data_IF_493647024320
#
_entry.id   IF_493647024320
#
_cell.length_a   1.000
_cell.length_b   1.000
_cell.length_c   1.000
_cell.angle_alpha   90.00
_cell.angle_beta   90.00
_cell.angle_gamma   90.00
#
_symmetry.space_group_name_H-M   'P 1'
#
loop_
_entity.id
_entity.type
_entity.pdbx_description
1 polymer ?
#
# COMPACT_ATOMS: atom_id res chain seq x y z
N UNK A 1 8.75 4.80 4.08
CA UNK A 1 9.23 5.55 2.66
C UNK A 1 9.95 7.01 2.75
N UNK A 2 9.74 7.05 1.72
CA UNK A 2 10.50 8.66 0.88
C UNK A 2 8.93 9.37 0.67
N UNK A 3 8.77 9.97 1.95
CA UNK A 3 7.13 10.48 1.43
C UNK A 3 7.54 11.96 0.98
N UNK A 4 8.43 12.69 1.15
CA UNK A 4 8.36 13.99 0.14
C UNK A 4 8.83 13.80 -1.11
N UNK A 5 9.31 12.90 -1.80
CA UNK A 5 10.07 12.90 -3.27
C UNK A 5 9.19 11.96 -3.84
N UNK A 6 7.90 11.35 -2.76
CA UNK A 6 6.75 10.83 -3.36
C UNK A 6 5.38 11.80 -3.62
N UNK A 7 5.40 12.12 -2.58
CA UNK A 7 4.61 13.24 -2.83
C UNK A 7 5.00 14.22 -3.69
N UNK A 8 6.37 14.65 -3.81
CA UNK A 8 6.55 15.55 -4.96
C UNK A 8 6.45 15.04 -6.63
N UNK A 9 6.56 13.70 -6.57
CA UNK A 9 6.62 12.86 -7.80
C UNK A 9 4.84 12.66 -7.89
N UNK A 10 3.74 12.96 -7.40
CA UNK A 10 2.34 13.04 -7.60
C UNK A 10 1.82 14.14 -8.07
N UNK A 11 2.49 14.97 -7.35
CA UNK A 11 2.25 16.58 -7.80
C UNK A 11 2.22 16.77 -9.31
N UNK A 12 1.10 17.59 -9.55
CA UNK A 12 1.30 17.74 -11.20
C UNK A 12 0.30 16.54 -11.95
N UNK A 13 0.19 15.59 -11.54
CA UNK A 13 -0.45 14.00 -11.46
C UNK A 13 -1.78 13.92 -11.16
N UNK A 14 -2.41 14.28 -10.26
CA UNK A 14 -3.23 13.86 -9.26
C UNK A 14 -3.81 15.14 -8.51
N UNK A 15 -4.91 15.01 -7.53
CA UNK A 15 -4.98 16.59 -6.64
C UNK A 15 -4.87 15.61 -5.32
N UNK A 16 -4.59 17.20 -4.64
CA UNK A 16 -3.80 17.10 -3.21
C UNK A 16 -4.01 15.91 -2.23
N UNK A 17 -5.86 16.08 -2.20
CA UNK A 17 -6.42 15.01 -0.96
C UNK A 17 -6.42 13.60 -1.48
N UNK A 18 -6.35 13.15 -2.75
CA UNK A 18 -5.92 11.66 -3.20
C UNK A 18 -4.12 11.63 -2.42
N UNK A 19 -3.18 12.20 -2.84
CA UNK A 19 -1.96 12.48 -2.58
C UNK A 19 -1.88 12.31 -1.22
N UNK A 20 -2.65 12.80 -0.19
CA UNK A 20 -2.25 12.61 1.38
C UNK A 20 -2.96 11.31 1.83
N UNK A 21 -4.13 10.79 1.11
CA UNK A 21 -4.42 9.54 1.34
C UNK A 21 -3.52 7.98 0.87
N UNK A 22 -3.11 8.66 -0.13
CA UNK A 22 -2.11 7.70 -0.65
C UNK A 22 -1.04 7.19 0.51
N UNK A 23 -0.24 8.79 0.88
CA UNK A 23 0.49 8.27 1.54
C UNK A 23 0.26 7.84 2.87
N UNK A 24 -0.88 8.32 3.55
CA UNK A 24 -1.23 8.04 4.74
C UNK A 24 -1.75 6.35 4.54
N UNK A 25 -2.03 5.93 3.75
CA UNK A 25 -2.13 4.50 3.32
C UNK A 25 -1.09 3.22 3.37
N UNK A 26 0.01 4.28 2.75
CA UNK A 26 1.66 3.30 2.49
C UNK A 26 2.28 3.42 4.16
N UNK A 27 1.90 4.77 4.94
CA UNK A 27 2.30 4.62 6.25
C UNK A 27 1.85 3.65 6.97
N UNK A 28 0.44 3.46 7.40
CA UNK A 28 -0.64 2.40 7.72
C UNK A 28 0.17 1.13 7.40
N UNK A 29 0.45 0.96 6.04
CA UNK A 29 1.07 -0.94 5.79
C UNK A 29 2.49 -0.79 6.34
N UNK A 30 3.34 0.17 6.25
CA UNK A 30 4.44 0.28 7.00
C UNK A 30 4.69 0.71 8.68
N UNK A 31 3.88 0.65 9.24
CA UNK A 31 3.38 0.40 11.00
C UNK A 31 2.76 -0.56 11.15
N UNK A 32 1.98 -1.13 10.14
CA UNK A 32 0.88 -2.55 10.66
C UNK A 32 1.96 -3.52 9.94
N UNK A 33 2.75 -3.43 9.43
CA UNK A 33 3.47 -4.88 9.08
C UNK A 33 5.13 -4.82 9.48
N UNK A 34 5.21 -4.02 10.13
CA UNK A 34 6.49 -3.36 10.83
C UNK A 34 7.19 -3.46 10.25
N UNK A 35 7.75 -2.74 8.86
CA UNK A 35 8.52 -2.47 7.58
C UNK A 35 8.60 -1.37 7.03
N UNK A 36 9.73 -1.43 6.05
CA UNK A 36 9.74 -0.32 5.12
C UNK A 36 9.86 -1.06 4.26
N UNK A 37 8.65 -0.05 3.33
CA UNK A 37 8.36 0.08 1.41
C UNK A 37 9.65 0.09 0.88
N UNK A 38 10.53 1.12 0.68
CA UNK A 38 12.04 0.83 0.48
C UNK A 38 12.49 -0.47 0.03
N UNK A 39 12.48 -0.44 1.49
CA UNK A 39 13.39 -1.77 1.47
C UNK A 39 12.28 -3.01 0.81
N UNK A 40 11.23 -3.15 0.96
CA UNK A 40 10.21 -4.60 0.49
C UNK A 40 10.60 -3.84 -1.04
N UNK A 41 10.40 -3.13 -1.63
CA UNK A 41 11.12 -3.02 -2.93
C UNK A 41 12.72 -3.44 -3.30
N UNK A 42 13.11 -3.48 -2.28
CA UNK A 42 14.85 -3.56 -2.77
C UNK A 42 14.87 -4.96 -2.94
N UNK A 43 14.05 -5.79 -2.16
CA UNK A 43 14.12 -6.81 -2.23
C UNK A 43 13.79 -8.06 -3.74
N UNK A 44 12.36 -7.12 -3.91
CA UNK A 44 11.80 -7.94 -5.16
C UNK A 44 10.72 -7.25 -5.71
N UNK A 45 10.97 -5.82 -6.10
CA UNK A 45 10.67 -4.95 -6.58
C UNK A 45 9.06 -4.77 -5.91
N UNK A 46 8.59 -5.11 -4.92
CA UNK A 46 7.73 -5.61 -3.86
C UNK A 46 6.34 -6.38 -4.45
N UNK A 47 7.04 -7.30 -4.87
CA UNK A 47 6.05 -8.80 -5.45
C UNK A 47 5.37 -9.32 -4.46
N UNK A 48 6.51 -9.66 -3.71
CA UNK A 48 5.91 -10.66 -2.38
C UNK A 48 4.76 -9.65 -1.03
N UNK A 49 5.11 -8.27 -1.39
CA UNK A 49 4.31 -7.75 -0.68
C UNK A 49 2.91 -7.07 -0.92
N UNK A 50 2.90 -6.89 -2.45
CA UNK A 50 1.68 -7.15 -3.51
C UNK A 50 0.77 -8.31 -3.12
N UNK A 51 1.55 -9.63 -2.69
CA UNK A 51 0.88 -10.38 -3.34
C UNK A 51 0.35 -11.10 -1.34
N UNK A 52 1.05 -10.59 -0.13
CA UNK A 52 0.64 -10.33 1.15
C UNK A 52 -0.49 -9.78 1.28
N UNK A 53 -1.20 -8.20 0.00
CA UNK A 53 -2.36 -7.39 0.35
C UNK A 53 -3.20 -7.94 -0.30
N UNK A 54 -2.76 -9.02 -1.32
CA UNK A 54 -4.41 -9.48 -2.09
C UNK A 54 -5.04 -10.15 -0.67
N UNK A 55 -6.36 -9.67 -1.11
CA UNK A 55 -7.47 -10.43 -0.20
C UNK A 55 -8.88 -10.03 -1.86
N UNK A 56 -9.29 -11.17 -2.02
CA UNK A 56 -10.38 -12.12 -2.90
C UNK A 56 -11.47 -12.19 -2.79
N UNK A 57 -12.30 -12.18 -3.42
CA UNK A 57 -13.79 -12.38 -2.75
C UNK A 57 -14.27 -13.39 -1.91
N UNK A 58 -13.22 -14.89 -2.09
CA UNK A 58 -13.65 -16.00 -1.54
C UNK A 58 -13.07 -16.02 -0.07
N UNK A 59 -12.05 -14.91 -0.14
CA UNK A 59 -11.28 -14.81 1.53
C UNK A 59 -12.59 -14.28 2.33
N UNK A 60 -13.25 -12.88 1.34
CA UNK A 60 -14.19 -12.57 2.23
C UNK A 60 -15.59 -13.32 2.39
N UNK A 61 -16.00 -14.45 1.56
CA UNK A 61 -16.95 -15.16 1.83
C UNK A 61 -16.44 -16.27 2.63
N UNK A 62 -15.26 -16.11 3.10
CA UNK A 62 -14.58 -17.69 4.24
C UNK A 62 -14.43 -17.11 5.69
N UNK A 63 -15.10 -15.10 5.55
CA UNK A 63 -14.55 -14.53 6.59
C UNK A 63 -12.81 -14.92 7.28
N UNK A 64 -11.82 -14.70 6.14
CA UNK A 64 -10.63 -14.90 6.25
C UNK A 64 -10.47 -13.71 7.10
N UNK A 65 -9.37 -13.57 7.84
CA UNK A 65 -9.09 -12.79 8.68
C UNK A 65 -7.79 -11.58 7.78
N UNK A 66 -7.63 -10.25 7.59
CA UNK A 66 -6.71 -9.73 7.10
C UNK A 66 -5.39 -9.86 7.44
N UNK A 67 -4.21 -9.84 6.58
CA UNK A 67 -2.83 -10.45 7.35
C UNK A 67 -2.73 -10.02 8.35
N UNK A 68 -1.94 -10.45 9.47
CA UNK A 68 -1.30 -10.45 10.57
C UNK A 68 -0.75 -9.32 10.69
N UNK A 69 -1.27 -8.28 11.81
CA UNK A 69 -0.76 -6.71 12.03
C UNK A 69 -2.02 -5.81 11.39
N UNK A 70 -2.18 -6.41 10.37
CA UNK A 70 -3.04 -5.54 9.69
C UNK A 70 -5.25 -5.45 10.39
N UNK A 71 -5.08 -4.51 11.07
CA UNK A 71 -6.76 -4.18 11.91
C UNK A 71 -7.74 -3.56 10.59
N UNK A 72 -8.97 -3.77 11.23
CA UNK A 72 -9.59 -2.92 10.61
C UNK A 72 -10.89 -2.66 11.86
N UNK A 73 -11.32 -1.29 11.73
CA UNK A 73 -12.73 -1.50 12.59
C UNK A 73 -14.05 -2.13 12.61
N UNK A 74 -14.27 -2.88 13.55
CA UNK A 74 -15.50 -3.84 13.59
C UNK A 74 -16.43 -3.34 12.37
N UNK A 75 -17.12 -3.95 11.62
CA UNK A 75 -17.86 -3.74 10.53
C UNK A 75 -17.71 -2.90 9.59
N UNK A 76 -16.16 -2.70 9.55
CA UNK A 76 -15.65 -2.44 7.97
C UNK A 76 -15.44 -3.49 6.75
N UNK A 77 -16.04 -3.13 5.52
CA UNK A 77 -15.60 -3.75 4.57
C UNK A 77 -14.14 -4.15 4.53
N UNK A 78 -13.37 -5.23 4.81
CA UNK A 78 -12.20 -5.93 4.69
C UNK A 78 -11.50 -5.55 3.30
N UNK A 79 -12.07 -6.14 2.00
CA UNK A 79 -11.71 -6.19 0.99
C UNK A 79 -11.29 -5.35 0.65
N UNK A 80 -12.75 -3.98 0.93
CA UNK A 80 -12.48 -2.62 0.47
C UNK A 80 -11.22 -1.71 0.78
N UNK A 81 -10.80 -2.40 2.21
CA UNK A 81 -9.84 -1.49 2.86
C UNK A 81 -8.62 -2.16 2.56
N UNK A 82 -8.39 -3.56 2.17
CA UNK A 82 -6.94 -4.59 1.77
C UNK A 82 -6.90 -3.42 0.68
N UNK A 83 -7.67 -3.30 -0.87
CA UNK A 83 -8.29 -3.19 -2.10
C UNK A 83 -7.43 -1.65 -2.21
N UNK A 84 -7.49 -1.08 -1.00
CA UNK A 84 -7.16 0.77 -0.84
C UNK A 84 -5.67 0.61 -0.73
N UNK A 85 -5.40 -0.90 0.59
CA UNK A 85 -4.09 -0.59 1.17
C UNK A 85 -3.06 -1.02 0.04
N UNK A 86 -3.46 -1.75 -1.01
CA UNK A 86 -2.52 -2.63 -2.78
C UNK A 86 -2.41 -1.47 -3.40
N UNK A 87 -3.76 -0.82 -3.27
CA UNK A 87 -3.71 -0.06 -4.61
C UNK A 87 -2.46 1.28 -4.58
N UNK A 88 -2.15 1.87 -2.94
CA UNK A 88 -1.53 2.89 -2.80
C UNK A 88 -0.15 2.09 -2.64
N UNK A 89 0.46 1.22 -1.97
CA UNK A 89 1.22 0.37 -2.49
C UNK A 89 2.06 0.14 -3.82
N UNK A 90 1.14 -0.27 -4.79
CA UNK A 90 1.60 -0.58 -6.07
C UNK A 90 1.77 1.27 -6.53
N UNK A 91 1.12 2.00 -6.05
CA UNK A 91 1.14 3.52 -6.49
C UNK A 91 2.59 4.07 -6.04
N UNK A 92 2.97 3.09 -5.04
CA UNK A 92 4.16 3.88 -4.39
C UNK A 92 5.46 3.20 -5.05
N UNK A 93 5.39 2.06 -5.26
CA UNK A 93 6.21 1.15 -6.15
C UNK A 93 6.27 1.36 -7.68
N UNK A 94 5.31 2.29 -7.70
CA UNK A 94 5.83 2.37 -9.62
C UNK A 94 6.52 3.82 -9.27
N UNK A 95 6.18 4.66 -8.20
CA UNK A 95 7.37 5.45 -7.67
C UNK A 95 8.95 5.26 -7.59
N UNK A 96 8.85 3.94 -7.21
CA UNK A 96 10.28 3.50 -6.98
C UNK A 96 10.54 2.86 -8.58
N UNK A 97 9.67 2.28 -9.15
CA UNK A 97 10.75 2.02 -10.29
C UNK A 97 10.92 3.50 -11.77
N UNK A 98 10.06 4.22 -11.18
CA UNK A 98 10.28 5.71 -12.15
C UNK A 98 11.84 6.43 -11.93
N UNK A 99 11.63 6.20 -10.12
CA UNK A 99 13.05 6.37 -10.08
C UNK A 99 14.33 6.19 -9.61
N UNK A 100 14.14 4.72 -10.24
CA UNK A 100 15.16 3.91 -9.84
C UNK A 100 15.88 3.48 -11.43
N UNK A 101 15.43 3.78 -12.63
CA UNK A 101 15.72 4.07 -14.41
C UNK A 101 16.37 5.32 -14.25
N UNK A 102 16.49 6.31 -13.52
CA UNK A 102 17.06 7.51 -13.92
C UNK A 102 18.46 7.66 -12.88
#
# INVERSE_FOLDING_TARGET
MRDDAYRNWLQGKISSRPISDSISRCRRVEESLKMNLDEEFSKDGGRSLVELLEYSSEDESLNRPAPTGISFTPGSNIKNGMASLRSAVKKYLEFCHSTKLK
#
